data_IF_434085493445
#
_entry.id   IF_434085493445
#
_cell.length_a   1.000
_cell.length_b   1.000
_cell.length_c   1.000
_cell.angle_alpha   90.00
_cell.angle_beta   90.00
_cell.angle_gamma   90.00
#
_symmetry.space_group_name_H-M   'P 1'
#
loop_
_entity.id
_entity.type
_entity.pdbx_description
1 polymer ?
#
# COMPACT_ATOMS: atom_id res chain seq x y z
N UNK A 1 -16.34 9.16 8.47
CA UNK A 1 -15.60 8.31 7.20
C UNK A 1 -17.23 7.99 6.88
N UNK A 2 -17.83 7.81 5.49
CA UNK A 2 -19.33 7.18 5.08
C UNK A 2 -19.29 5.79 4.35
N UNK A 3 -18.04 5.36 4.20
CA UNK A 3 -17.77 4.70 3.52
C UNK A 3 -18.61 3.04 3.81
N UNK A 4 -19.23 2.19 2.73
CA UNK A 4 -19.30 0.92 2.98
C UNK A 4 -18.46 0.04 3.20
N UNK A 5 -18.70 -0.81 4.27
CA UNK A 5 -17.82 -2.18 4.31
C UNK A 5 -18.10 -3.43 3.49
N UNK A 6 -17.49 -3.87 2.63
CA UNK A 6 -17.69 -5.05 2.05
C UNK A 6 -17.30 -6.29 2.95
N UNK A 7 -18.72 -6.70 3.59
CA UNK A 7 -17.90 -7.89 4.58
C UNK A 7 -18.35 -9.11 3.43
N UNK A 8 -17.11 -9.85 3.08
CA UNK A 8 -16.78 -11.09 2.46
C UNK A 8 -16.78 -12.53 3.44
N UNK A 9 -17.62 -12.07 4.43
CA UNK A 9 -17.87 -13.32 5.40
C UNK A 9 -16.43 -13.96 5.85
N UNK A 10 -14.94 -13.50 5.64
CA UNK A 10 -13.75 -13.61 6.56
C UNK A 10 -13.28 -12.96 7.06
N UNK A 11 -12.77 -13.82 9.01
CA UNK A 11 -11.98 -12.59 9.42
C UNK A 11 -10.73 -13.25 9.37
N UNK A 12 -9.59 -12.11 9.33
CA UNK A 12 -8.55 -12.22 9.37
C UNK A 12 -7.82 -11.77 10.31
N UNK A 13 -8.19 -11.48 11.98
CA UNK A 13 -7.79 -10.94 12.90
C UNK A 13 -6.15 -11.66 13.35
N UNK A 14 -5.60 -10.80 13.37
CA UNK A 14 -4.35 -10.89 14.08
C UNK A 14 -3.80 -10.11 15.33
N UNK A 15 -2.50 -10.30 16.13
CA UNK A 15 -1.81 -9.68 16.71
C UNK A 15 -0.65 -8.56 16.45
N UNK A 16 -0.37 -7.45 16.93
CA UNK A 16 -0.26 -6.15 16.66
C UNK A 16 -0.74 -4.88 15.75
N UNK A 17 -2.41 -5.34 14.92
CA UNK A 17 -2.42 -4.73 13.95
C UNK A 17 -1.89 -5.22 12.56
N UNK A 18 -1.50 -6.28 12.36
CA UNK A 18 -1.62 -7.31 11.39
C UNK A 18 -2.64 -8.06 11.24
N UNK A 19 -3.00 -8.19 9.92
CA UNK A 19 -4.01 -9.62 9.47
C UNK A 19 -3.45 -11.24 9.69
N UNK A 20 -3.82 -11.81 10.25
CA UNK A 20 -3.30 -13.25 10.50
C UNK A 20 -3.37 -13.49 9.15
N UNK A 21 -2.35 -14.68 8.90
CA UNK A 21 -1.79 -15.54 7.06
C UNK A 21 -3.64 -15.94 7.11
N UNK A 22 -4.06 -15.70 5.96
CA UNK A 22 -5.80 -16.96 5.86
C UNK A 22 -5.37 -18.31 4.86
N UNK A 23 -5.73 -19.32 5.57
CA UNK A 23 -5.77 -20.59 4.82
C UNK A 23 -5.53 -20.69 3.50
N UNK A 24 -5.22 -21.45 2.72
CA UNK A 24 -5.51 -21.95 1.13
C UNK A 24 -7.01 -21.96 0.70
N UNK A 25 -7.75 -22.47 1.64
CA UNK A 25 -9.40 -22.22 1.24
C UNK A 25 -10.04 -20.89 1.60
N UNK A 26 -9.69 -20.66 2.73
CA UNK A 26 -10.04 -18.94 2.93
C UNK A 26 -9.80 -17.84 1.54
N UNK A 27 -8.27 -17.67 1.42
CA UNK A 27 -7.46 -17.01 0.42
C UNK A 27 -8.87 -17.47 -0.66
N UNK A 28 -9.28 -19.06 -1.38
CA UNK A 28 -9.82 -18.61 -2.22
C UNK A 28 -11.13 -18.60 -2.15
N UNK A 29 -11.70 -18.82 -1.26
CA UNK A 29 -13.36 -17.95 -1.01
C UNK A 29 -13.05 -16.37 -0.61
N UNK A 30 -12.07 -15.58 -0.15
CA UNK A 30 -11.71 -14.09 -0.38
C UNK A 30 -12.01 -13.79 -1.76
N UNK A 31 -10.95 -14.43 -2.66
CA UNK A 31 -10.45 -14.20 -4.39
C UNK A 31 -11.98 -13.76 -4.94
N UNK A 32 -12.37 -15.02 -4.68
CA UNK A 32 -13.65 -15.36 -5.54
C UNK A 32 -14.89 -13.98 -5.29
N UNK A 33 -15.25 -14.00 -3.77
CA UNK A 33 -15.90 -13.21 -3.30
C UNK A 33 -15.53 -11.65 -3.45
N UNK A 34 -14.12 -11.43 -3.61
CA UNK A 34 -13.86 -10.18 -4.38
C UNK A 34 -13.71 -9.54 -5.68
N UNK A 35 -13.06 -11.17 -6.67
CA UNK A 35 -13.96 -11.44 -8.34
C UNK A 35 -15.43 -10.79 -8.46
N UNK A 36 -16.10 -11.55 -7.75
CA UNK A 36 -17.70 -10.84 -8.09
C UNK A 36 -18.08 -9.62 -7.65
N UNK A 37 -17.52 -9.25 -6.39
CA UNK A 37 -17.84 -7.63 -5.95
C UNK A 37 -17.23 -6.94 -6.80
N UNK A 38 -15.80 -6.93 -7.49
CA UNK A 38 -14.99 -6.06 -8.08
C UNK A 38 -16.21 -5.42 -9.45
N UNK A 39 -16.59 -6.58 -10.21
CA UNK A 39 -17.51 -6.27 -11.28
C UNK A 39 -18.64 -5.15 -11.10
N UNK A 40 -18.89 -4.90 -9.94
CA UNK A 40 -19.91 -3.63 -9.82
C UNK A 40 -19.16 -2.28 -9.20
N UNK A 41 -18.52 -2.01 -9.66
CA UNK A 41 -17.58 -0.97 -9.15
C UNK A 41 -16.81 -0.33 -10.43
N UNK A 42 -17.46 0.89 -10.53
CA UNK A 42 -16.83 1.52 -11.67
C UNK A 42 -15.53 2.26 -11.47
N UNK A 43 -14.67 2.21 -10.58
CA UNK A 43 -13.72 2.84 -9.97
C UNK A 43 -13.16 1.30 -8.89
N UNK A 44 -12.02 0.92 -8.84
CA UNK A 44 -11.41 -0.09 -7.90
C UNK A 44 -9.87 0.70 -7.65
N UNK A 45 -9.41 0.92 -6.35
CA UNK A 45 -8.14 1.93 -5.91
C UNK A 45 -7.60 0.39 -5.20
N UNK A 46 -6.43 0.07 -5.41
CA UNK A 46 -5.84 -0.97 -4.30
C UNK A 46 -4.86 -0.28 -4.01
N UNK A 47 -4.72 -0.96 -2.36
CA UNK A 47 -3.21 -0.31 -1.91
C UNK A 47 -2.56 -1.16 -1.06
N UNK A 48 -2.82 -2.87 -1.24
CA UNK A 48 -2.63 -3.60 -0.05
C UNK A 48 -0.82 -3.93 -0.20
N UNK A 49 0.03 -3.63 0.59
CA UNK A 49 1.33 -3.92 -0.04
C UNK A 49 1.57 -4.83 1.50
N UNK A 50 2.73 -5.32 1.08
CA UNK A 50 2.95 -6.67 2.65
C UNK A 50 4.88 -6.33 2.31
N UNK A 51 5.36 -5.84 3.60
CA UNK A 51 7.07 -5.60 3.43
C UNK A 51 7.51 -6.69 3.42
N UNK A 52 8.88 -6.51 2.32
CA UNK A 52 9.58 -7.69 2.12
C UNK A 52 9.18 -8.81 1.45
N UNK A 53 7.80 -8.73 0.84
CA UNK A 53 6.98 -9.51 0.13
C UNK A 53 5.73 -9.12 -0.90
N UNK A 54 6.19 -9.84 -2.53
CA UNK A 54 5.52 -8.95 -3.53
C UNK A 54 4.26 -8.77 -3.26
N UNK A 55 3.60 -7.55 -3.88
CA UNK A 55 2.26 -7.14 -3.42
C UNK A 55 1.08 -8.67 -3.83
N UNK A 56 0.19 -8.98 -3.08
CA UNK A 56 -1.34 -9.67 -3.17
C UNK A 56 -1.86 -9.89 -4.67
N UNK A 57 -1.87 -10.51 -5.71
CA UNK A 57 -2.67 -10.54 -6.59
C UNK A 57 -4.41 -10.56 -5.99
N UNK A 58 -5.13 -9.53 -5.93
CA UNK A 58 -6.08 -9.21 -5.31
C UNK A 58 -7.55 -8.79 -6.81
N UNK A 59 -6.96 -8.46 -7.77
CA UNK A 59 -7.81 -8.04 -8.81
C UNK A 59 -7.27 -8.55 -10.43
N UNK A 60 -7.66 -10.22 -10.52
CA UNK A 60 -7.24 -10.90 -11.08
C UNK A 60 -7.73 -10.26 -12.98
N UNK A 61 -7.19 -10.54 -13.49
CA UNK A 61 -7.70 -10.33 -15.22
C UNK A 61 -9.45 -11.02 -15.77
N UNK A 62 -9.67 -11.59 -14.79
CA UNK A 62 -10.87 -12.43 -15.46
C UNK A 62 -12.34 -10.66 -14.40
N UNK A 63 -11.33 -10.17 -13.32
CA UNK A 63 -12.22 -9.58 -12.82
C UNK A 63 -12.27 -8.05 -12.89
N UNK A 64 -11.15 -7.97 -13.77
CA UNK A 64 -10.64 -6.96 -14.64
C UNK A 64 -11.81 -6.83 -16.40
N UNK A 65 -11.81 -8.01 -16.21
CA UNK A 65 -12.46 -8.03 -18.01
C UNK A 65 -14.78 -8.28 -17.40
N UNK A 66 -14.33 -8.66 -16.09
CA UNK A 66 -16.02 -8.31 -15.78
C UNK A 66 -16.59 -6.90 -15.68
N UNK A 67 -15.82 -6.26 -15.45
CA UNK A 67 -15.83 -4.85 -15.30
C UNK A 67 -16.52 -3.96 -16.15
N UNK A 68 -17.34 -2.95 -15.61
CA UNK A 68 -18.14 -2.45 -17.44
C UNK A 68 -16.70 -1.36 -17.92
N UNK A 69 -17.12 -1.19 -19.47
CA UNK A 69 -16.43 -0.60 -20.25
C UNK A 69 -16.31 1.21 -19.90
N UNK A 70 -14.96 1.43 -19.72
CA UNK A 70 -14.73 2.39 -19.03
C UNK A 70 -14.43 2.60 -17.82
N UNK A 71 -14.42 1.65 -17.00
CA UNK A 71 -13.98 1.64 -15.21
C UNK A 71 -12.57 1.94 -15.48
N UNK A 72 -12.08 2.21 -14.36
CA UNK A 72 -10.45 2.34 -13.75
C UNK A 72 -10.24 1.73 -12.50
N UNK A 73 -8.92 0.94 -12.91
CA UNK A 73 -8.44 0.26 -11.73
C UNK A 73 -7.16 1.19 -11.42
N UNK A 74 -6.95 1.85 -10.11
CA UNK A 74 -5.61 2.45 -9.70
C UNK A 74 -4.95 1.45 -8.64
N UNK A 75 -3.95 1.38 -9.27
CA UNK A 75 -2.72 0.44 -8.27
C UNK A 75 -1.66 0.65 -8.00
N UNK A 76 -1.78 1.54 -6.65
CA UNK A 76 -0.81 1.68 -5.83
C UNK A 76 0.31 0.75 -5.33
N UNK A 77 0.25 -0.47 -5.49
CA UNK A 77 1.26 -1.48 -5.64
C UNK A 77 2.18 -1.90 -6.59
N UNK A 78 2.02 -1.09 -7.62
CA UNK A 78 2.80 -1.59 -8.73
C UNK A 78 4.41 -1.51 -8.16
N UNK A 79 4.94 -0.92 -7.95
CA UNK A 79 6.20 -0.98 -7.64
C UNK A 79 6.64 -2.44 -7.10
N UNK A 80 5.71 -3.07 -6.14
CA UNK A 80 5.83 -4.59 -5.43
C UNK A 80 5.55 -5.66 -6.80
N UNK A 81 4.85 -5.34 -7.63
CA UNK A 81 4.28 -6.71 -8.79
C UNK A 81 2.98 -5.85 -9.05
N UNK A 82 2.54 -4.65 -8.22
CA UNK A 82 1.05 -4.60 -8.45
C UNK A 82 0.07 -5.82 -7.42
N UNK A 83 -1.68 -5.32 -7.12
CA UNK A 83 -2.29 -6.02 -7.01
C UNK A 83 -3.28 -6.26 -7.97
N UNK A 84 -3.19 -5.82 -9.11
CA UNK A 84 -4.14 -6.60 -10.46
C UNK A 84 -3.12 -6.92 -11.11
N UNK A 85 -3.74 -7.96 -11.84
CA UNK A 85 -2.75 -9.08 -12.42
C UNK A 85 -2.24 -8.55 -14.12
N UNK A 86 -3.18 -7.30 -14.62
CA UNK A 86 -2.89 -6.55 -15.47
C UNK A 86 -2.19 -5.78 -15.80
N UNK A 87 -1.65 -4.99 -13.97
CA UNK A 87 -0.76 -4.13 -14.10
C UNK A 87 0.41 -3.91 -14.76
N UNK A 88 0.95 -2.94 -15.88
CA UNK A 88 2.40 -2.61 -16.23
C UNK A 88 2.84 -1.27 -14.92
N UNK A 89 3.56 -1.35 -14.25
CA UNK A 89 4.54 -1.09 -13.41
C UNK A 89 4.51 0.47 -14.42
N UNK A 90 4.28 1.42 -13.46
CA UNK A 90 5.07 2.95 -14.33
C UNK A 90 4.02 3.25 -15.51
N UNK A 91 2.95 2.41 -15.73
CA UNK A 91 2.22 2.78 -17.58
C UNK A 91 0.67 2.92 -16.81
N UNK A 92 0.01 3.85 -17.54
CA UNK A 92 -1.11 3.30 -17.91
C UNK A 92 -1.88 2.35 -19.08
N UNK A 93 -2.36 1.64 -18.92
CA UNK A 93 -3.13 1.05 -20.60
C UNK A 93 -4.42 0.71 -20.49
N UNK A 94 -4.57 0.26 -21.14
CA UNK A 94 -6.26 0.10 -21.33
C UNK A 94 -5.68 -1.56 -21.49
N UNK A 95 -7.23 -2.35 -21.09
CA UNK A 95 -7.36 -3.85 -21.43
C UNK A 95 -9.00 -4.35 -21.07
N UNK A 96 -9.42 -4.65 -21.66
CA UNK A 96 -10.88 -5.29 -22.08
C UNK A 96 -11.74 -4.00 -21.25
N UNK A 97 -11.71 -2.73 -22.00
CA UNK A 97 -12.20 -1.55 -22.24
C UNK A 97 -11.82 -0.62 -20.76
N UNK A 98 -10.87 -1.37 -20.01
CA UNK A 98 -10.99 -0.83 -18.84
C UNK A 98 -9.00 0.00 -18.81
N UNK A 99 -9.64 1.34 -17.73
CA UNK A 99 -8.58 1.70 -17.84
C UNK A 99 -7.36 1.11 -16.50
N UNK A 100 -6.33 0.47 -16.78
CA UNK A 100 -5.63 0.35 -15.69
C UNK A 100 -4.38 1.23 -15.19
N UNK A 101 -3.85 1.77 -14.60
CA UNK A 101 -3.53 2.47 -14.05
C UNK A 101 -2.18 2.75 -12.79
N UNK A 102 -1.45 2.05 -12.85
CA UNK A 102 -0.05 1.58 -11.55
C UNK A 102 1.20 2.95 -11.79
N UNK A 103 0.62 3.84 -10.85
CA UNK A 103 1.47 5.75 -10.89
C UNK A 103 2.96 4.82 -9.98
N UNK A 104 3.96 5.11 -10.01
CA UNK A 104 5.59 4.54 -9.41
C UNK A 104 6.25 5.30 -8.89
N UNK A 105 5.40 6.65 -8.35
CA UNK A 105 5.90 8.21 -7.70
C UNK A 105 4.81 8.97 -7.42
N UNK A 106 3.42 8.30 -7.10
CA UNK A 106 2.18 9.35 -7.15
C UNK A 106 2.83 10.55 -6.28
N UNK A 107 3.31 10.90 -5.15
CA UNK A 107 3.41 11.75 -4.38
C UNK A 107 4.58 13.22 -5.33
N UNK A 108 5.53 12.46 -6.10
CA UNK A 108 5.89 13.82 -7.34
C UNK A 108 4.92 14.83 -7.85
N UNK A 109 3.77 13.69 -7.90
CA UNK A 109 2.83 14.21 -8.65
C UNK A 109 1.89 15.59 -8.01
N UNK A 110 2.37 15.59 -6.78
CA UNK A 110 1.73 17.11 -6.02
C UNK A 110 3.16 17.52 -5.14
N UNK A 111 4.41 17.91 -5.69
CA UNK A 111 5.64 17.96 -5.01
C UNK A 111 5.50 18.38 -4.19
N UNK A 112 4.63 20.01 -4.28
CA UNK A 112 4.57 20.82 -3.12
C UNK A 112 4.01 20.70 -1.64
N UNK A 113 3.26 20.06 -1.49
CA UNK A 113 3.08 19.21 0.15
C UNK A 113 3.40 18.12 -0.06
N UNK A 114 3.49 17.40 -0.83
CA UNK A 114 4.80 16.04 -0.65
C UNK A 114 5.93 16.99 0.03
N UNK A 115 6.34 17.74 -0.52
CA UNK A 115 7.80 18.21 0.45
C UNK A 115 7.37 18.90 1.17
N UNK A 116 6.54 19.83 1.73
CA UNK A 116 6.18 19.79 2.86
C UNK A 116 6.07 19.02 4.14
N UNK A 117 5.28 18.43 3.97
CA UNK A 117 4.24 17.28 4.97
C UNK A 117 6.15 16.46 5.02
N UNK A 118 7.05 15.87 4.24
CA UNK A 118 7.84 15.16 4.06
C UNK A 118 8.86 16.22 5.20
N UNK A 119 9.25 17.85 4.97
CA UNK A 119 9.98 18.84 5.63
C UNK A 119 9.47 18.35 7.02
N UNK A 120 8.28 18.59 7.28
CA UNK A 120 7.65 18.51 8.43
C UNK A 120 7.86 17.40 9.48
N UNK A 121 7.89 15.98 8.75
CA UNK A 121 8.94 14.78 9.97
C UNK A 121 9.89 15.07 9.89
N UNK A 122 10.96 15.59 8.49
CA UNK A 122 12.35 15.54 8.87
C UNK A 122 12.78 16.46 10.14
N UNK A 123 12.28 17.55 10.39
CA UNK A 123 12.24 18.73 11.52
C UNK A 123 11.70 17.89 12.83
N UNK A 124 10.38 17.34 12.58
CA UNK A 124 10.30 16.31 13.68
C UNK A 124 11.27 15.64 14.74
N UNK A 125 12.25 14.82 13.61
CA UNK A 125 13.09 13.95 14.38
C UNK A 125 14.61 14.44 14.20
N UNK A 126 14.92 15.50 13.67
CA UNK A 126 15.74 16.38 13.74
C UNK A 126 15.77 17.39 15.43
N UNK A 127 13.99 17.73 15.39
CA UNK A 127 13.69 18.00 17.27
C UNK A 127 14.47 17.01 17.87
N UNK A 128 14.17 15.85 17.74
CA UNK A 128 14.70 14.71 19.29
C UNK A 128 16.13 14.51 18.55
N UNK A 129 16.88 14.37 17.93
CA UNK A 129 18.33 14.20 17.35
C UNK A 129 19.34 15.34 18.32
N UNK A 130 18.66 16.76 18.10
CA UNK A 130 19.72 17.79 18.81
C UNK A 130 19.07 17.95 20.23
N UNK A 131 20.08 18.26 20.60
CA UNK A 131 19.97 19.11 22.16
C UNK A 131 21.13 20.10 22.16
N UNK A 132 20.48 20.78 22.92
CA UNK A 132 20.83 22.30 23.01
C UNK A 132 22.15 23.05 21.58
N UNK A 133 21.35 22.44 20.19
CA UNK A 133 22.11 23.02 19.02
C UNK A 133 23.86 22.21 19.00
N UNK A 134 23.45 20.68 19.03
CA UNK A 134 24.33 19.83 19.13
C UNK A 134 23.51 18.46 18.99
N UNK A 135 24.24 17.49 17.83
CA UNK A 135 24.24 16.78 17.83
C UNK A 135 23.94 16.27 18.57
N UNK A 136 22.79 14.71 19.16
CA UNK A 136 22.99 14.25 21.15
C UNK A 136 22.19 13.55 20.67
N UNK A 137 21.68 12.24 19.54
CA UNK A 137 20.66 11.17 20.26
C UNK A 137 20.90 10.28 20.86
N UNK A 138 19.78 10.28 21.66
CA UNK A 138 19.30 9.52 22.71
C UNK A 138 19.27 8.16 22.63
N UNK A 139 19.82 7.18 22.83
CA UNK A 139 19.50 5.81 22.03
C UNK A 139 18.63 5.24 22.93
N UNK A 140 18.26 5.22 24.14
CA UNK A 140 17.29 4.92 25.00
C UNK A 140 15.77 5.26 24.85
N UNK A 141 15.86 6.81 23.67
CA UNK A 141 14.61 6.61 22.99
C UNK A 141 13.92 5.62 21.89
N UNK A 142 12.87 5.15 21.63
CA UNK A 142 12.92 3.98 20.84
C UNK A 142 12.83 4.16 19.38
N UNK A 143 12.22 5.46 19.19
CA UNK A 143 12.14 5.82 17.84
C UNK A 143 13.61 6.30 17.36
N UNK A 144 14.64 7.10 17.80
CA UNK A 144 15.71 7.21 17.72
C UNK A 144 16.71 5.75 17.50
N UNK A 145 16.14 4.78 18.71
CA UNK A 145 16.90 3.63 18.53
C UNK A 145 16.15 2.87 16.91
N UNK A 146 15.18 2.89 16.88
CA UNK A 146 14.46 1.40 15.69
C UNK A 146 14.57 2.46 14.59
N UNK A 147 14.85 4.00 14.70
CA UNK A 147 15.17 4.07 13.01
C UNK A 147 16.71 4.53 12.93
N UNK A 148 17.63 4.15 13.54
CA UNK A 148 18.97 4.43 13.21
C UNK A 148 19.22 2.91 12.93
N UNK A 149 19.55 2.85 11.58
CA UNK A 149 20.47 1.75 10.68
C UNK A 149 21.80 0.97 10.55
N UNK A 150 22.43 1.92 10.95
CA UNK A 150 24.15 2.29 11.09
C UNK A 150 24.70 2.31 12.41
N UNK A 151 24.10 2.39 13.35
CA UNK A 151 24.66 2.24 14.81
C UNK A 151 26.12 1.03 14.82
N UNK A 152 27.26 0.88 14.62
CA UNK A 152 27.79 -0.14 15.09
C UNK A 152 27.42 -0.90 16.35
N UNK A 153 27.24 -1.99 16.47
CA UNK A 153 27.59 -2.81 18.32
C UNK A 153 28.79 -2.12 18.26
N UNK A 154 28.89 -1.33 19.72
CA UNK A 154 30.52 -1.35 20.38
C UNK A 154 30.59 -2.83 20.67
N UNK A 155 32.01 -3.02 19.91
CA UNK A 155 32.53 -4.68 20.47
C UNK A 155 32.75 -4.82 22.21
#
# INVERSE_FOLDING_TARGET
MGAQWLDLGISASGEGGYARELTDDERAQQQKALEEAISGFDVVITTALVPGRPAPTLVTAAAVEAMKPGSVVVDLAGETGGNCELTEPGRTVVKHDVTIAAPLNLPATMPEHASELYSKNITALLDLLIKDGRLAPDFDDEVIAQSCVTRGKDS
#
